data_IF_386784320847
#
_entry.id   IF_386784320847
#
_cell.length_a   1.000
_cell.length_b   1.000
_cell.length_c   1.000
_cell.angle_alpha   90.00
_cell.angle_beta   90.00
_cell.angle_gamma   90.00
#
_symmetry.space_group_name_H-M   'P 1'
#
loop_
_entity.id
_entity.type
_entity.pdbx_description
1 polymer ?
#
# COMPACT_ATOMS: atom_id res chain seq x y z
N UNK A 1 13.89 -21.68 -11.02
CA UNK A 1 14.15 -21.03 -9.26
C UNK A 1 14.86 -19.94 -10.00
N UNK A 2 14.68 -18.48 -9.07
CA UNK A 2 15.97 -17.76 -9.59
C UNK A 2 16.75 -18.38 -8.29
N UNK A 3 18.23 -17.88 -8.29
CA UNK A 3 19.12 -18.24 -7.40
C UNK A 3 18.73 -17.77 -5.53
N UNK A 4 18.22 -16.52 -6.34
CA UNK A 4 17.88 -15.76 -4.94
C UNK A 4 16.74 -16.59 -4.01
N UNK A 5 15.84 -17.11 -4.62
CA UNK A 5 15.02 -18.04 -4.15
C UNK A 5 15.23 -19.09 -2.94
N UNK A 6 16.61 -19.74 -3.22
CA UNK A 6 17.17 -21.08 -2.84
C UNK A 6 17.88 -20.44 -1.60
N UNK A 7 18.75 -19.02 -1.79
CA UNK A 7 19.00 -18.70 -0.16
C UNK A 7 18.12 -18.26 0.60
N UNK A 8 17.33 -17.22 0.27
CA UNK A 8 15.75 -17.22 0.88
C UNK A 8 15.62 -18.26 1.85
N UNK A 9 15.44 -18.84 0.98
CA UNK A 9 14.37 -20.63 1.66
C UNK A 9 15.49 -21.26 2.49
N UNK A 10 16.38 -20.98 2.33
CA UNK A 10 17.81 -21.90 3.08
C UNK A 10 17.64 -21.08 4.22
N UNK A 11 18.00 -19.82 4.79
CA UNK A 11 17.82 -19.11 5.94
C UNK A 11 16.29 -19.46 6.47
N UNK A 12 14.88 -19.14 6.03
CA UNK A 12 14.10 -20.15 6.51
C UNK A 12 14.01 -21.08 6.83
N UNK A 13 14.43 -22.32 6.40
CA UNK A 13 14.29 -23.14 6.78
C UNK A 13 15.40 -23.30 8.30
N UNK A 14 17.12 -22.64 7.65
CA UNK A 14 17.30 -22.82 9.19
C UNK A 14 16.65 -22.03 10.48
N UNK A 15 16.16 -21.19 10.00
CA UNK A 15 15.30 -20.05 10.95
C UNK A 15 14.22 -21.43 11.69
N UNK A 16 13.52 -21.74 10.94
CA UNK A 16 12.50 -22.87 11.71
C UNK A 16 13.09 -23.80 12.33
N UNK A 17 14.06 -24.43 11.66
CA UNK A 17 14.81 -25.71 12.96
C UNK A 17 15.13 -25.24 13.93
N UNK A 18 15.63 -24.18 14.10
CA UNK A 18 16.67 -23.36 15.57
C UNK A 18 15.16 -22.89 16.25
N UNK A 19 14.14 -23.00 15.90
CA UNK A 19 12.98 -22.10 16.91
C UNK A 19 13.06 -21.15 16.72
N UNK A 20 13.35 -20.04 15.73
CA UNK A 20 13.64 -18.49 15.82
C UNK A 20 12.75 -18.00 14.96
N UNK A 21 11.85 -16.79 15.12
CA UNK A 21 11.41 -15.75 14.47
C UNK A 21 12.20 -14.78 14.03
N UNK A 22 11.39 -14.18 13.08
CA UNK A 22 11.90 -13.26 12.29
C UNK A 22 12.60 -12.11 13.17
N UNK A 23 11.75 -11.48 14.38
CA UNK A 23 11.78 -10.89 15.20
C UNK A 23 13.23 -11.08 16.37
N UNK A 24 13.14 -12.46 16.41
CA UNK A 24 14.43 -12.57 17.14
C UNK A 24 15.98 -12.70 16.64
N UNK A 25 15.46 -13.16 15.19
CA UNK A 25 16.80 -12.87 14.35
C UNK A 25 17.19 -11.66 13.85
N UNK A 26 16.32 -10.83 13.59
CA UNK A 26 16.38 -9.30 13.46
C UNK A 26 17.29 -8.70 14.94
N UNK A 27 16.45 -8.59 16.09
CA UNK A 27 17.15 -8.55 17.14
C UNK A 27 18.70 -9.08 17.40
N UNK A 28 18.88 -10.30 16.60
CA UNK A 28 20.75 -10.62 17.13
C UNK A 28 21.22 -10.18 16.17
N UNK A 29 20.72 -9.53 14.80
CA UNK A 29 21.17 -8.77 13.71
C UNK A 29 21.77 -7.65 14.00
N UNK A 30 20.67 -6.74 15.15
CA UNK A 30 20.68 -5.33 14.93
C UNK A 30 19.46 -4.97 14.39
N UNK A 31 18.62 -5.07 13.68
CA UNK A 31 17.71 -4.59 12.79
C UNK A 31 15.87 -5.30 13.04
N UNK A 32 15.20 -4.62 12.67
CA UNK A 32 13.70 -4.84 13.16
C UNK A 32 13.73 -5.89 11.70
N UNK A 33 12.55 -7.04 12.05
CA UNK A 33 12.56 -8.15 11.11
C UNK A 33 12.27 -7.78 9.72
N UNK A 34 11.38 -6.59 9.65
CA UNK A 34 11.33 -6.35 8.70
C UNK A 34 12.19 -6.16 7.14
N UNK A 35 13.76 -5.57 8.22
CA UNK A 35 14.75 -5.47 7.71
C UNK A 35 15.69 -6.53 7.07
N UNK A 36 15.13 -7.32 8.35
CA UNK A 36 16.08 -8.34 8.16
C UNK A 36 15.77 -9.72 6.80
N UNK A 37 14.00 -9.51 7.04
CA UNK A 37 13.65 -10.78 5.98
C UNK A 37 13.95 -10.06 4.47
N UNK A 38 14.10 -8.51 4.32
CA UNK A 38 14.25 -7.89 3.24
C UNK A 38 15.63 -7.85 2.91
N UNK A 39 16.83 -7.78 3.11
CA UNK A 39 18.30 -8.38 3.62
C UNK A 39 18.07 -9.58 3.60
N UNK A 40 17.83 -10.41 3.92
CA UNK A 40 18.00 -12.42 3.56
C UNK A 40 17.06 -12.30 1.99
N UNK A 41 15.96 -11.82 1.35
CA UNK A 41 15.50 -11.88 0.06
C UNK A 41 16.55 -11.02 -0.30
N UNK A 42 17.45 -10.15 -0.65
CA UNK A 42 18.55 -9.54 -1.85
C UNK A 42 17.45 -8.24 -1.95
N UNK A 43 16.61 -7.75 -1.13
CA UNK A 43 16.04 -6.41 -1.17
C UNK A 43 16.51 -4.96 -0.59
N UNK A 44 16.91 -5.21 0.76
CA UNK A 44 17.89 -4.61 0.71
C UNK A 44 19.71 -4.81 1.09
N UNK A 45 20.39 -3.86 0.93
CA UNK A 45 21.64 -4.46 1.34
C UNK A 45 22.30 -4.50 2.43
N UNK A 46 22.97 -5.85 2.68
CA UNK A 46 22.95 -6.46 3.60
C UNK A 46 24.95 -6.29 3.39
N UNK A 47 25.40 -5.88 4.83
CA UNK A 47 26.80 -5.84 5.52
C UNK A 47 27.21 -6.70 5.62
N UNK A 48 28.53 -7.18 5.16
CA UNK A 48 29.46 -8.29 5.92
C UNK A 48 29.16 -8.77 7.48
N UNK A 49 29.21 -7.64 8.23
CA UNK A 49 29.12 -7.49 9.90
C UNK A 49 27.42 -8.14 10.10
N UNK A 50 26.64 -7.83 9.21
CA UNK A 50 25.20 -8.33 9.74
C UNK A 50 24.90 -9.62 8.75
N UNK A 51 25.68 -9.88 7.83
CA UNK A 51 25.82 -11.55 7.49
C UNK A 51 26.72 -12.20 8.36
N UNK A 52 27.16 -11.98 8.67
CA UNK A 52 28.32 -12.32 9.94
C UNK A 52 27.73 -13.06 11.05
N UNK A 53 27.06 -12.01 11.86
CA UNK A 53 26.06 -12.09 12.60
C UNK A 53 24.95 -13.03 12.29
N UNK A 54 24.40 -13.45 11.40
CA UNK A 54 23.30 -14.01 10.77
C UNK A 54 23.43 -15.35 10.83
N UNK A 55 25.11 -15.69 9.69
CA UNK A 55 25.05 -17.32 9.61
C UNK A 55 25.79 -17.70 11.08
N UNK A 56 26.41 -16.55 12.30
CA UNK A 56 26.66 -17.41 12.73
C UNK A 56 25.43 -17.69 14.31
N UNK A 57 24.21 -16.83 14.10
CA UNK A 57 22.73 -16.94 14.69
C UNK A 57 22.51 -18.58 14.35
N UNK A 58 22.03 -18.67 12.78
CA UNK A 58 21.61 -19.52 12.12
C UNK A 58 22.45 -20.81 11.94
N UNK A 59 23.57 -20.72 12.83
CA UNK A 59 24.84 -22.11 12.70
C UNK A 59 25.04 -22.26 10.88
N UNK A 60 25.10 -21.39 10.21
CA UNK A 60 24.85 -21.79 8.98
C UNK A 60 26.94 -21.91 8.73
N UNK A 61 27.33 -22.83 8.15
CA UNK A 61 28.84 -23.17 8.07
C UNK A 61 29.42 -22.46 6.89
N UNK A 62 30.28 -21.43 7.12
CA UNK A 62 30.86 -20.89 6.12
C UNK A 62 31.80 -21.55 4.96
N UNK A 63 31.42 -22.83 4.84
CA UNK A 63 32.12 -23.39 3.74
C UNK A 63 31.18 -24.15 2.36
N UNK A 64 29.90 -23.39 2.30
CA UNK A 64 29.14 -23.69 1.26
C UNK A 64 29.29 -22.76 -0.02
N UNK A 65 30.56 -22.72 -1.22
CA UNK A 65 30.21 -22.51 -2.26
C UNK A 65 29.57 -21.05 -2.14
N UNK A 66 30.15 -20.37 -1.09
CA UNK A 66 29.31 -18.36 -0.98
C UNK A 66 29.93 -17.72 -1.14
N UNK A 67 31.01 -17.82 -1.83
CA UNK A 67 31.32 -17.10 -2.93
C UNK A 67 30.68 -16.81 -3.97
N UNK A 68 30.56 -17.79 -4.80
CA UNK A 68 29.01 -17.36 -6.23
C UNK A 68 27.86 -17.14 -5.87
N UNK A 69 27.47 -16.62 -4.65
CA UNK A 69 26.47 -16.31 -3.89
C UNK A 69 26.25 -14.47 -3.74
N UNK A 70 27.18 -14.27 -3.68
CA UNK A 70 27.80 -13.01 -3.20
C UNK A 70 28.03 -11.85 -4.69
N UNK A 71 28.86 -12.65 -5.53
CA UNK A 71 28.89 -11.97 -6.72
C UNK A 71 27.86 -11.61 -7.65
N UNK A 72 26.60 -12.43 -7.22
CA UNK A 72 25.56 -11.98 -8.08
C UNK A 72 24.85 -11.30 -7.88
N UNK A 73 24.60 -11.14 -7.15
CA UNK A 73 24.17 -9.90 -6.45
C UNK A 73 24.39 -8.23 -6.71
N UNK A 74 25.51 -8.19 -7.46
CA UNK A 74 25.41 -6.65 -7.62
C UNK A 74 24.78 -6.47 -8.94
N UNK A 75 24.46 -6.87 -9.85
CA UNK A 75 23.77 -6.19 -11.00
C UNK A 75 22.02 -7.10 -11.57
N UNK A 76 21.05 -7.34 -10.81
CA UNK A 76 19.83 -7.45 -11.79
C UNK A 76 18.88 -6.09 -11.08
N UNK A 77 18.17 -5.21 -12.05
CA UNK A 77 17.33 -4.36 -12.30
C UNK A 77 16.39 -4.85 -11.40
N UNK A 78 16.05 -3.66 -10.59
CA UNK A 78 14.28 -3.59 -10.23
C UNK A 78 13.55 -3.54 -11.46
N UNK A 79 13.60 -4.27 -12.74
CA UNK A 79 13.23 -4.29 -13.97
C UNK A 79 11.99 -5.44 -13.71
N UNK A 80 12.44 -6.68 -13.15
CA UNK A 80 11.43 -7.72 -13.36
C UNK A 80 10.75 -7.57 -11.92
N UNK A 81 9.80 -6.70 -11.53
CA UNK A 81 8.87 -6.76 -10.54
C UNK A 81 7.70 -7.49 -10.86
N UNK A 82 7.62 -8.62 -11.55
CA UNK A 82 6.45 -9.21 -12.22
C UNK A 82 6.34 -10.11 -11.35
N UNK A 83 5.27 -9.23 -10.23
CA UNK A 83 3.95 -10.01 -9.71
C UNK A 83 4.25 -11.28 -9.28
N UNK A 84 5.14 -11.34 -8.13
CA UNK A 84 4.99 -12.47 -7.30
C UNK A 84 4.44 -12.66 -6.09
N UNK A 85 3.65 -12.37 -5.69
CA UNK A 85 2.21 -13.24 -4.84
C UNK A 85 1.05 -12.52 -5.03
N UNK A 86 0.27 -12.98 -5.00
CA UNK A 86 -1.62 -12.95 -5.30
C UNK A 86 -2.06 -11.81 -4.11
N UNK A 87 -0.97 -11.76 -2.86
CA UNK A 87 -1.23 -11.04 -2.07
C UNK A 87 -1.04 -9.18 -2.48
N UNK A 88 0.58 -8.86 -3.50
CA UNK A 88 1.04 -8.26 -3.92
C UNK A 88 -0.30 -7.43 -5.04
N UNK A 89 -0.32 -8.47 -5.90
CA UNK A 89 -1.70 -8.59 -6.72
C UNK A 89 -3.20 -7.75 -6.48
N UNK A 90 -3.65 -8.13 -4.67
CA UNK A 90 -4.40 -7.99 -4.83
C UNK A 90 -4.58 -6.72 -3.55
N UNK A 91 -3.76 -6.41 -3.37
CA UNK A 91 -3.32 -4.88 -2.72
C UNK A 91 -2.84 -3.77 -3.41
N UNK A 92 -2.08 -4.19 -5.17
CA UNK A 92 -2.08 -3.37 -6.09
C UNK A 92 -3.55 -2.96 -6.79
N UNK A 93 -4.03 -3.99 -7.33
CA UNK A 93 -5.66 -4.08 -7.60
C UNK A 93 -6.55 -3.11 -6.80
N UNK A 94 -6.52 -3.47 -5.58
CA UNK A 94 -6.97 -2.99 -4.83
C UNK A 94 -6.85 -1.17 -4.50
N UNK A 95 -5.53 -0.87 -4.43
CA UNK A 95 -5.10 0.89 -4.96
C UNK A 95 -5.35 1.32 -5.86
N UNK A 96 -5.07 0.66 -7.09
CA UNK A 96 -5.14 0.57 -8.41
C UNK A 96 -7.09 1.33 -8.57
N UNK A 97 -7.90 0.22 -7.88
CA UNK A 97 -9.02 0.86 -8.06
C UNK A 97 -9.40 2.20 -6.64
N UNK A 98 -8.76 2.50 -6.36
CA UNK A 98 -8.78 3.86 -4.56
C UNK A 98 -8.19 4.47 -5.56
N UNK A 99 -7.84 4.72 -6.73
CA UNK A 99 -6.35 5.72 -6.91
C UNK A 99 -6.46 7.19 -7.46
N UNK A 100 -8.14 7.09 -7.66
CA UNK A 100 -8.41 8.42 -7.87
C UNK A 100 -9.11 9.15 -6.92
N UNK A 101 -9.68 8.11 -5.91
CA UNK A 101 -10.55 8.74 -5.03
C UNK A 101 -9.24 8.86 -3.54
N UNK A 102 -7.78 8.11 -3.81
CA UNK A 102 -6.63 8.65 -3.03
C UNK A 102 -5.70 9.86 -3.59
N UNK A 103 -5.77 10.15 -4.46
CA UNK A 103 -5.32 11.20 -5.12
C UNK A 103 -6.23 12.53 -5.10
N UNK A 104 -7.55 12.44 -4.95
CA UNK A 104 -8.30 13.21 -4.80
C UNK A 104 -8.29 13.81 -3.49
N UNK A 105 -7.89 12.90 -2.45
CA UNK A 105 -8.25 13.08 -1.24
C UNK A 105 -6.91 13.55 -0.38
N UNK A 106 -5.96 13.15 -0.55
CA UNK A 106 -4.26 13.75 -0.97
C UNK A 106 -3.78 15.16 -1.22
N UNK A 107 -4.71 15.29 -2.02
CA UNK A 107 -4.84 16.88 -2.50
C UNK A 107 -5.27 17.67 -1.82
N UNK A 108 -6.48 17.28 -1.18
CA UNK A 108 -7.81 17.35 0.32
C UNK A 108 -6.66 18.08 1.47
N UNK A 109 -5.89 16.93 1.88
CA UNK A 109 -5.40 16.92 2.93
C UNK A 109 -3.98 17.38 3.09
N UNK A 110 -2.98 17.53 1.91
CA UNK A 110 -2.04 18.02 1.63
C UNK A 110 -2.32 19.82 0.70
N UNK A 111 -3.14 20.07 0.68
CA UNK A 111 -3.37 21.06 -0.22
C UNK A 111 -2.54 20.42 -1.53
N UNK A 112 -2.87 21.21 -2.88
CA UNK A 112 -2.18 21.14 -3.79
C UNK A 112 -1.27 21.23 -3.78
N UNK A 113 -0.09 19.81 -3.35
CA UNK A 113 1.11 19.57 -3.01
C UNK A 113 1.31 19.16 -5.20
N UNK A 114 1.73 20.62 -5.55
CA UNK A 114 2.79 20.57 -6.51
C UNK A 114 4.13 20.61 -6.28
N UNK A 115 4.49 18.85 -5.76
CA UNK A 115 5.82 18.20 -5.09
C UNK A 115 6.06 16.90 -6.05
N UNK A 116 7.20 16.76 -6.40
CA UNK A 116 7.69 15.34 -7.00
C UNK A 116 7.13 14.80 -5.43
N UNK A 117 6.82 13.46 -5.29
CA UNK A 117 6.70 12.74 -4.20
C UNK A 117 8.32 11.54 -4.67
N UNK A 118 8.96 12.67 -3.91
CA UNK A 118 10.56 11.18 -3.55
C UNK A 118 10.30 10.65 -3.12
N UNK A 119 10.20 9.34 -3.73
CA UNK A 119 10.43 8.30 -2.05
C UNK A 119 12.18 8.22 -1.24
N UNK A 120 11.89 8.98 -0.90
CA UNK A 120 12.78 8.80 0.16
C UNK A 120 11.98 8.31 1.29
N UNK A 121 12.17 6.57 1.35
CA UNK A 121 11.51 5.57 2.22
C UNK A 121 12.05 6.07 3.98
N UNK A 122 11.35 6.55 4.46
CA UNK A 122 11.74 7.26 6.23
C UNK A 122 11.81 5.87 6.72
N UNK A 123 10.56 5.10 6.57
CA UNK A 123 10.14 3.59 7.36
C UNK A 123 8.86 2.91 6.64
N UNK A 124 9.16 1.50 6.91
CA UNK A 124 7.70 0.78 6.71
C UNK A 124 7.79 -0.29 7.53
N UNK A 125 6.68 -0.22 7.94
CA UNK A 125 6.31 -1.31 9.02
C UNK A 125 5.08 -1.60 9.00
N UNK A 126 4.80 -3.21 10.20
CA UNK A 126 4.14 -4.36 10.04
C UNK A 126 3.94 -4.18 11.40
N UNK A 127 2.94 -4.12 12.16
CA UNK A 127 1.80 -4.14 13.19
C UNK A 127 1.25 -5.13 13.48
N UNK A 128 1.51 -5.61 14.71
CA UNK A 128 0.23 -6.27 15.30
C UNK A 128 -0.73 -5.86 16.90
N UNK A 129 -1.72 -5.41 15.86
CA UNK A 129 -2.53 -5.13 16.87
C UNK A 129 -4.02 -5.77 17.35
N UNK A 130 -3.70 -6.52 18.25
CA UNK A 130 -4.92 -7.58 18.41
C UNK A 130 -4.99 -8.48 17.54
N UNK A 131 -4.16 -9.93 17.12
CA UNK A 131 -3.68 -10.53 15.94
C UNK A 131 -4.14 -9.42 14.55
N UNK A 132 -4.81 -8.52 14.52
CA UNK A 132 -4.79 -7.46 13.06
C UNK A 132 -3.63 -7.04 12.62
N UNK A 133 -2.87 -7.87 11.79
CA UNK A 133 -1.94 -6.78 10.72
C UNK A 133 -1.98 -5.45 10.66
N UNK A 134 -1.72 -4.42 10.87
CA UNK A 134 -1.10 -3.59 9.77
C UNK A 134 -0.15 -3.13 9.37
N UNK A 135 0.04 -2.92 8.18
CA UNK A 135 1.20 -2.64 7.18
C UNK A 135 1.02 -1.23 7.50
N UNK A 136 1.78 -0.16 7.31
CA UNK A 136 2.17 0.96 7.47
C UNK A 136 3.19 1.72 6.38
N UNK A 137 2.97 2.48 5.59
CA UNK A 137 4.18 3.08 4.74
C UNK A 137 3.95 4.28 4.59
N UNK A 138 5.17 4.38 5.25
CA UNK A 138 5.73 6.15 5.44
C UNK A 138 6.03 7.20 3.71
N UNK A 139 5.46 7.96 3.21
CA UNK A 139 5.72 8.17 2.15
C UNK A 139 6.31 9.68 2.46
N UNK A 140 7.25 10.62 2.37
CA UNK A 140 8.03 11.50 2.43
C UNK A 140 7.12 12.47 1.09
N UNK A 141 6.78 13.69 1.51
CA UNK A 141 6.53 14.58 0.62
C UNK A 141 7.40 15.44 0.27
N UNK A 142 8.23 15.96 -0.40
CA UNK A 142 9.43 16.39 -1.07
C UNK A 142 8.45 17.30 -2.17
N UNK A 143 8.66 18.28 -1.93
CA UNK A 143 7.88 20.03 -2.56
C UNK A 143 9.00 20.41 -3.68
N UNK A 144 9.23 19.57 -4.50
CA UNK A 144 10.26 19.55 -5.89
C UNK A 144 9.14 19.16 -6.85
N UNK A 145 8.33 20.49 -7.90
CA UNK A 145 7.64 20.56 -8.85
C UNK A 145 6.44 19.90 -8.85
N UNK A 146 5.78 20.93 -9.19
CA UNK A 146 4.48 21.19 -9.87
C UNK A 146 3.68 20.18 -10.39
N UNK A 147 3.17 18.83 -9.68
CA UNK A 147 2.00 18.04 -10.17
C UNK A 147 0.69 18.39 -9.95
N UNK A 148 -0.04 18.57 -11.10
CA UNK A 148 -1.23 19.20 -10.86
C UNK A 148 -1.92 17.68 -11.59
N UNK A 149 -2.73 17.11 -11.01
CA UNK A 149 -3.04 15.80 -11.61
C UNK A 149 -4.08 16.42 -12.53
N UNK A 150 -3.74 16.21 -13.65
CA UNK A 150 -4.50 16.12 -15.63
C UNK A 150 -5.53 15.08 -15.13
N UNK A 151 -6.41 14.81 -14.92
CA UNK A 151 -7.67 14.24 -15.04
C UNK A 151 -8.37 14.50 -16.35
N UNK A 152 -7.90 13.48 -16.84
CA UNK A 152 -8.99 14.05 -18.38
C UNK A 152 -10.85 13.63 -17.95
N UNK A 153 -10.83 14.64 -18.10
CA UNK A 153 -12.39 15.15 -16.87
C UNK A 153 -13.92 14.21 -17.98
N UNK A 154 -13.30 14.02 -19.18
CA UNK A 154 -14.03 12.91 -20.03
C UNK A 154 -14.26 11.47 -19.47
N UNK A 155 -13.08 10.75 -18.62
CA UNK A 155 -13.73 9.88 -17.67
C UNK A 155 -14.50 9.33 -16.75
N UNK A 156 -14.98 10.77 -16.22
CA UNK A 156 -15.64 10.82 -14.69
C UNK A 156 -17.04 10.59 -15.68
N UNK A 157 -18.18 10.26 -14.52
CA UNK A 157 -19.26 9.72 -15.09
C UNK A 157 -20.11 11.25 -14.39
N UNK A 158 -21.32 11.42 -14.60
CA UNK A 158 -21.79 13.07 -14.37
C UNK A 158 -22.30 12.67 -12.92
N UNK A 159 -22.32 11.96 -12.73
CA UNK A 159 -22.65 11.72 -11.21
C UNK A 159 -21.37 12.05 -10.27
N UNK A 160 -20.12 11.84 -10.83
CA UNK A 160 -18.67 12.13 -10.00
C UNK A 160 -18.79 13.54 -10.31
N UNK A 161 -18.60 14.26 -11.74
CA UNK A 161 -18.40 15.65 -11.96
C UNK A 161 -19.67 16.56 -10.83
N UNK A 162 -20.59 15.98 -10.85
CA UNK A 162 -21.60 17.00 -10.25
C UNK A 162 -21.32 16.87 -8.40
N UNK A 163 -20.57 15.63 -8.10
CA UNK A 163 -20.51 15.36 -6.71
C UNK A 163 -19.78 16.56 -6.29
N UNK A 164 -17.81 16.50 -7.28
CA UNK A 164 -17.05 17.15 -7.65
C UNK A 164 -17.33 19.01 -7.56
N UNK A 165 -18.53 18.79 -8.47
CA UNK A 165 -18.81 20.92 -8.84
C UNK A 165 -19.15 20.62 -7.96
N UNK A 166 -20.29 20.38 -6.56
CA UNK A 166 -20.86 21.02 -5.74
C UNK A 166 -20.15 20.40 -4.41
N UNK A 167 -19.29 19.74 -4.13
CA UNK A 167 -18.07 19.84 -3.10
C UNK A 167 -16.93 21.05 -3.07
N UNK A 168 -16.53 21.67 -4.53
CA UNK A 168 -16.03 22.41 -4.44
C UNK A 168 -16.41 23.47 -4.26
N UNK A 169 -18.06 23.91 -4.97
CA UNK A 169 -18.94 25.10 -5.02
C UNK A 169 -19.42 25.65 -3.18
N UNK A 170 -19.57 24.10 -2.47
CA UNK A 170 -20.12 24.27 -0.91
C UNK A 170 -18.58 24.59 -0.25
N UNK A 171 -17.56 23.95 -1.05
CA UNK A 171 -16.05 24.21 0.17
C UNK A 171 -16.30 23.26 1.13
N UNK A 172 -16.99 21.93 0.74
CA UNK A 172 -16.98 20.65 1.55
C UNK A 172 -15.60 19.70 1.16
N UNK A 173 -15.46 19.46 2.57
CA UNK A 173 -14.55 18.20 2.93
C UNK A 173 -14.75 17.01 2.52
N UNK A 174 -14.12 15.76 2.57
CA UNK A 174 -14.34 14.20 2.63
C UNK A 174 -14.90 13.55 4.00
N UNK A 175 -13.71 14.24 4.90
CA UNK A 175 -14.43 14.05 6.03
C UNK A 175 -15.69 14.20 6.41
N UNK A 176 -16.32 15.58 6.04
CA UNK A 176 -17.84 16.14 6.45
C UNK A 176 -18.65 14.97 5.55
N UNK A 177 -18.39 14.92 4.22
CA UNK A 177 -19.17 13.71 3.40
C UNK A 177 -19.41 12.15 4.17
N UNK A 178 -18.10 12.25 4.75
CA UNK A 178 -18.00 10.75 5.52
C UNK A 178 -19.36 10.81 6.79
N UNK A 179 -18.45 12.06 7.95
CA UNK A 179 -19.44 12.51 8.31
C UNK A 179 -21.17 12.67 8.57
N UNK A 180 -21.30 13.02 7.73
CA UNK A 180 -22.85 13.36 6.95
C UNK A 180 -23.58 11.64 6.94
N UNK A 181 -22.53 11.28 5.59
CA UNK A 181 -23.25 9.46 6.01
C UNK A 181 -22.92 8.52 6.61
N UNK A 182 -22.19 9.18 8.14
CA UNK A 182 -22.68 7.93 9.08
C UNK A 182 -21.29 6.87 9.00
N UNK A 183 -20.13 7.11 7.93
CA UNK A 183 -18.76 6.39 7.42
C UNK A 183 -17.67 7.32 8.09
N UNK A 184 -17.31 6.08 8.74
CA UNK A 184 -16.26 6.37 9.88
C UNK A 184 -14.87 6.87 8.69
N UNK A 185 -14.87 6.88 7.73
CA UNK A 185 -13.23 6.89 7.05
C UNK A 185 -13.88 7.85 5.33
N UNK A 186 -12.73 8.86 5.58
CA UNK A 186 -12.82 10.17 4.26
C UNK A 186 -13.10 9.29 3.20
N UNK A 187 -12.03 8.13 2.90
CA UNK A 187 -11.26 7.43 1.72
C UNK A 187 -12.56 6.53 1.26
N UNK A 188 -13.84 6.10 2.54
CA UNK A 188 -14.77 5.48 1.11
C UNK A 188 -15.69 6.78 1.40
N UNK A 189 -15.60 7.85 2.10
CA UNK A 189 -16.73 8.72 1.36
C UNK A 189 -15.97 9.37 -0.53
N UNK A 190 -14.46 9.45 -0.46
CA UNK A 190 -14.03 9.74 -1.85
C UNK A 190 -14.50 8.22 -2.76
N UNK A 191 -14.50 7.00 -2.15
CA UNK A 191 -15.17 5.97 -2.86
C UNK A 191 -16.23 5.96 -3.47
N UNK A 192 -17.08 6.64 -2.77
CA UNK A 192 -18.70 6.56 -3.01
C UNK A 192 -18.66 7.22 -4.43
N UNK A 193 -18.30 8.68 -4.01
CA UNK A 193 -17.95 9.71 -4.96
C UNK A 193 -17.65 9.30 -6.13
N UNK A 194 -16.16 7.99 -6.41
CA UNK A 194 -15.61 7.77 -7.42
C UNK A 194 -15.81 6.32 -8.03
N UNK A 195 -15.91 5.46 -7.32
CA UNK A 195 -16.20 3.96 -7.49
C UNK A 195 -18.01 4.01 -7.66
N UNK A 196 -18.60 4.02 -6.96
CA UNK A 196 -20.13 4.38 -6.70
C UNK A 196 -20.25 2.91 -5.64
N UNK A 197 -19.35 2.83 -5.03
CA UNK A 197 -18.92 1.21 -4.22
C UNK A 197 -20.15 1.56 -3.13
N UNK A 198 -20.89 0.71 -3.22
CA UNK A 198 -21.90 0.68 -2.17
C UNK A 198 -22.78 2.06 -1.98
N UNK A 199 -23.26 2.69 -3.16
CA UNK A 199 -24.32 3.74 -2.91
C UNK A 199 -25.85 3.16 -2.78
N UNK A 200 -26.31 2.72 -1.78
CA UNK A 200 -27.53 3.03 -1.46
C UNK A 200 -28.27 4.34 -1.92
N UNK A 201 -29.75 3.85 -1.97
CA UNK A 201 -30.60 4.75 -1.96
C UNK A 201 -30.56 6.03 -1.31
N UNK A 202 -30.91 5.01 -0.34
CA UNK A 202 -30.62 6.34 1.43
C UNK A 202 -29.01 7.34 1.21
N UNK A 203 -27.99 6.65 0.91
CA UNK A 203 -26.82 7.09 0.73
C UNK A 203 -27.00 8.36 -0.43
N UNK A 204 -27.29 7.90 -1.73
CA UNK A 204 -27.78 9.15 -2.87
C UNK A 204 -28.34 10.00 -2.12
N UNK A 205 -29.24 9.46 -1.42
CA UNK A 205 -30.28 10.75 -1.11
C UNK A 205 -29.68 11.82 -0.37
N UNK A 206 -28.84 11.10 1.18
CA UNK A 206 -28.69 11.48 2.03
C UNK A 206 -27.23 12.71 1.19
N UNK A 207 -26.76 12.49 0.74
CA UNK A 207 -25.22 12.69 -0.57
C UNK A 207 -25.89 13.95 -1.22
N UNK A 208 -27.34 14.07 -1.94
CA UNK A 208 -27.68 14.91 -2.76
C UNK A 208 -28.00 16.03 -2.19
N UNK A 209 -28.89 15.46 -0.50
CA UNK A 209 -28.92 17.01 0.67
C UNK A 209 -27.86 17.71 1.00
N UNK A 210 -27.10 17.02 1.24
CA UNK A 210 -25.61 17.33 1.54
C UNK A 210 -24.82 18.77 0.40
N UNK A 211 -24.90 17.82 -0.80
CA UNK A 211 -24.97 18.69 -2.15
C UNK A 211 -25.39 19.66 -2.75
N UNK A 212 -26.93 20.10 -1.92
CA UNK A 212 -27.80 20.99 -2.28
C UNK A 212 -28.75 20.74 -3.20
N UNK A 213 -29.01 19.57 -3.81
CA UNK A 213 -29.65 19.40 -4.82
C UNK A 213 -28.94 18.73 -6.55
N UNK A 214 -27.60 19.30 -5.86
CA UNK A 214 -26.47 18.71 -6.78
C UNK A 214 -26.62 17.81 -7.80
N UNK A 215 -28.04 16.48 -7.18
CA UNK A 215 -27.66 15.25 -8.30
C UNK A 215 -29.77 14.95 -8.75
N UNK A 216 -30.36 16.42 -8.70
CA UNK A 216 -31.44 16.06 -8.71
C UNK A 216 -31.71 15.54 -10.20
N UNK A 217 -31.16 15.88 -11.24
CA UNK A 217 -30.98 15.65 -12.51
C UNK A 217 -30.35 14.61 -12.54
N UNK A 218 -29.90 13.53 -11.95
CA UNK A 218 -28.61 12.68 -11.99
C UNK A 218 -29.02 11.43 -11.68
N UNK A 219 -29.26 10.70 -12.85
CA UNK A 219 -30.12 9.05 -12.39
C UNK A 219 -29.33 8.03 -11.44
N UNK A 220 -30.12 7.81 -9.99
CA UNK A 220 -29.34 7.16 -9.36
C UNK A 220 -28.80 6.14 -10.16
N UNK A 221 -27.67 5.81 -9.86
CA UNK A 221 -26.43 4.97 -10.38
C UNK A 221 -26.13 3.28 -9.85
N UNK A 222 -27.25 3.19 -8.67
CA UNK A 222 -27.43 1.67 -8.10
C UNK A 222 -26.07 1.41 -7.51
N UNK A 223 -25.65 0.14 -6.79
CA UNK A 223 -25.04 -0.55 -5.96
C UNK A 223 -23.73 -0.86 -6.88
N UNK A 224 -23.66 -1.26 -8.21
CA UNK A 224 -22.71 -2.46 -8.94
C UNK A 224 -21.83 -1.71 -10.40
N UNK A 225 -21.88 -0.34 -9.91
CA UNK A 225 -21.12 0.48 -11.13
C UNK A 225 -19.15 0.40 -10.33
N UNK A 226 -18.79 -0.32 -10.41
CA UNK A 226 -17.41 -1.07 -10.28
C UNK A 226 -16.50 0.13 -11.03
N UNK A 227 -15.71 0.99 -10.84
CA UNK A 227 -15.76 2.07 -11.92
C UNK A 227 -14.49 1.35 -12.89
N UNK A 228 -15.08 1.43 -13.77
CA UNK A 228 -14.48 0.97 -15.13
C UNK A 228 -12.94 0.69 -15.35
N UNK A 229 -12.71 -0.60 -14.82
CA UNK A 229 -11.20 -1.35 -14.62
C UNK A 229 -9.98 -1.47 -15.85
N UNK A 230 -10.86 -0.54 -17.09
CA UNK A 230 -10.13 0.18 -18.06
C UNK A 230 -8.71 1.16 -17.25
N UNK A 231 -9.32 1.55 -16.47
CA UNK A 231 -7.91 2.60 -15.52
C UNK A 231 -6.69 2.20 -14.92
N UNK A 232 -6.92 0.77 -14.23
CA UNK A 232 -5.80 0.01 -13.79
C UNK A 232 -5.29 -0.89 -15.18
N UNK A 233 -5.71 -1.14 -15.63
CA UNK A 233 -5.50 -2.15 -16.90
C UNK A 233 -4.58 -0.84 -18.10
N UNK A 234 -5.03 0.45 -18.18
CA UNK A 234 -4.38 1.55 -18.59
C UNK A 234 -3.02 1.87 -18.19
N UNK A 235 -2.53 1.83 -17.12
CA UNK A 235 -1.68 2.23 -15.91
C UNK A 235 -0.83 1.01 -16.12
N UNK A 236 -1.40 -0.46 -16.49
CA UNK A 236 -0.93 -1.58 -16.11
C UNK A 236 -0.54 -1.86 -17.82
N UNK A 237 -0.83 -1.56 -18.51
CA UNK A 237 -0.35 -1.58 -20.33
C UNK A 237 0.52 -0.50 -20.24
N UNK A 238 0.63 0.72 -19.75
CA UNK A 238 1.59 1.88 -19.74
C UNK A 238 0.80 2.69 -21.18
N UNK A 239 -0.63 2.76 -21.07
CA UNK A 239 -1.15 3.72 -21.89
C UNK A 239 -1.60 5.03 -20.89
N UNK A 240 -1.12 5.27 -19.55
CA UNK A 240 -1.45 6.10 -19.02
C UNK A 240 -0.29 6.33 -18.07
N UNK A 241 0.17 7.12 -17.48
CA UNK A 241 1.39 7.73 -16.52
C UNK A 241 0.18 7.52 -15.35
N UNK A 242 0.65 6.64 -14.12
CA UNK A 242 0.09 7.29 -12.89
C UNK A 242 0.47 8.14 -12.61
N UNK A 243 -0.27 8.41 -11.46
CA UNK A 243 0.04 9.70 -10.30
C UNK A 243 1.09 9.57 -9.74
N UNK A 244 2.40 10.13 -9.18
CA UNK A 244 3.61 10.05 -9.11
C UNK A 244 3.36 9.36 -7.48
N UNK A 245 2.93 9.84 -7.04
CA UNK A 245 2.56 9.26 -5.45
C UNK A 245 2.30 7.66 -5.63
N UNK A 246 1.41 7.22 -6.38
CA UNK A 246 0.49 5.76 -6.21
C UNK A 246 1.50 4.75 -7.00
N UNK A 247 2.39 6.03 -7.95
CA UNK A 247 3.27 5.07 -8.45
C UNK A 247 4.47 4.73 -7.47
N UNK A 248 4.85 5.76 -6.28
CA UNK A 248 5.96 5.28 -5.29
C UNK A 248 4.80 4.41 -4.16
N UNK A 249 4.13 4.20 -3.62
CA UNK A 249 3.30 3.36 -3.20
C UNK A 249 2.96 2.42 -3.93
N UNK A 250 2.59 2.00 -5.45
CA UNK A 250 3.24 0.74 -6.10
C UNK A 250 4.74 -0.13 -5.71
N UNK A 251 5.64 0.81 -5.68
CA UNK A 251 7.20 0.45 -6.36
C UNK A 251 7.00 -0.31 -4.37
N UNK A 252 6.55 0.26 -3.00
CA UNK A 252 6.91 0.49 -2.09
C UNK A 252 6.30 -1.10 -1.90
N UNK A 253 5.07 -1.42 -2.40
CA UNK A 253 4.35 -2.69 -2.01
C UNK A 253 4.94 -3.53 -2.79
N UNK A 254 5.29 -3.62 -4.31
CA UNK A 254 6.23 -4.79 -4.74
C UNK A 254 7.35 -5.09 -4.43
N UNK A 255 7.96 -3.93 -3.84
CA UNK A 255 9.22 -4.44 -3.04
C UNK A 255 8.80 -5.06 -1.92
N UNK A 256 8.27 -4.85 -1.11
CA UNK A 256 8.22 -5.24 0.67
C UNK A 256 6.74 -6.16 0.77
N UNK A 257 6.29 -6.40 -0.26
CA UNK A 257 5.10 -7.27 -0.22
C UNK A 257 5.58 -9.04 0.29
N UNK A 258 6.53 -9.25 -0.43
CA UNK A 258 6.92 -10.45 0.19
C UNK A 258 7.15 -10.87 1.77
N UNK A 259 7.99 -9.51 1.56
CA UNK A 259 8.58 -9.40 3.36
C UNK A 259 7.48 -9.33 4.30
N UNK A 260 6.54 -8.64 4.08
CA UNK A 260 4.99 -8.43 4.95
C UNK A 260 4.66 -9.93 4.91
N UNK A 261 4.39 -10.84 3.51
CA UNK A 261 3.74 -12.51 3.73
C UNK A 261 4.07 -13.21 4.76
N UNK A 262 5.76 -12.87 4.54
CA UNK A 262 6.26 -13.74 5.50
C UNK A 262 6.55 -13.64 7.11
N UNK A 263 6.61 -12.14 7.11
CA UNK A 263 6.48 -11.69 8.41
C UNK A 263 4.93 -12.14 9.04
N UNK A 264 3.53 -11.89 8.44
CA UNK A 264 2.27 -12.38 8.61
C UNK A 264 2.43 -13.73 8.92
N UNK A 265 2.71 -14.73 8.31
CA UNK A 265 3.08 -16.29 8.23
C UNK A 265 3.81 -16.22 9.57
N UNK A 266 4.53 -16.08 9.70
CA UNK A 266 5.63 -16.26 10.87
C UNK A 266 4.65 -15.88 12.52
N UNK A 267 3.85 -15.39 12.02
CA UNK A 267 2.82 -14.82 13.09
C UNK A 267 1.39 -15.42 13.11
N UNK A 268 1.34 -16.54 12.02
CA UNK A 268 0.45 -17.77 12.36
C UNK A 268 -0.48 -17.38 12.00
N UNK A 269 -0.63 -16.27 10.51
CA UNK A 269 -1.41 -15.38 10.12
C UNK A 269 -1.87 -15.94 8.23
N UNK A 270 -2.45 -16.66 8.14
CA UNK A 270 -2.97 -17.46 6.64
C UNK A 270 -3.75 -15.83 6.33
N UNK A 271 -3.30 -15.29 5.04
CA UNK A 271 -4.18 -14.28 4.18
C UNK A 271 -5.25 -14.91 3.06
N UNK A 272 -6.25 -15.04 3.47
CA UNK A 272 -7.31 -15.33 2.28
C UNK A 272 -7.89 -13.66 1.76
N UNK A 273 -7.33 -13.05 1.01
CA UNK A 273 -8.07 -11.79 -0.03
C UNK A 273 -9.38 -11.91 -0.35
N UNK A 274 -9.99 -12.78 -0.04
CA UNK A 274 -11.85 -12.61 -0.16
C UNK A 274 -11.99 -11.68 0.57
N UNK A 275 -11.25 -10.46 1.31
CA UNK A 275 -12.06 -9.64 2.33
C UNK A 275 -11.17 -8.80 2.81
N UNK A 276 -11.49 -7.32 2.61
CA UNK A 276 -11.60 -6.31 2.95
C UNK A 276 -10.03 -5.55 3.50
N UNK A 277 -9.40 -4.47 2.97
CA UNK A 277 -8.51 -4.19 4.16
C UNK A 277 -9.03 -2.68 4.55
N UNK A 278 -9.04 -2.37 5.95
CA UNK A 278 -9.52 -0.74 6.19
C UNK A 278 -7.82 0.60 5.67
N UNK A 279 -8.38 1.05 5.09
CA UNK A 279 -7.27 1.80 4.42
C UNK A 279 -7.61 3.59 5.14
N UNK A 280 -6.33 3.68 5.79
CA UNK A 280 -6.30 5.39 6.41
C UNK A 280 -5.21 6.23 6.05
N UNK A 281 -5.35 7.48 5.56
CA UNK A 281 -5.00 8.34 5.29
C UNK A 281 -3.89 9.04 6.83
N UNK A 282 -2.68 9.56 6.75
CA UNK A 282 -2.67 10.22 7.68
C UNK A 282 -1.65 11.43 7.19
N UNK A 283 -1.63 12.27 8.04
CA UNK A 283 -0.57 13.29 7.65
C UNK A 283 0.58 13.32 9.08
N UNK A 284 1.74 13.13 9.38
CA UNK A 284 2.86 13.03 10.29
C UNK A 284 3.83 14.35 9.83
N UNK A 285 4.62 14.42 10.77
CA UNK A 285 5.80 15.13 10.74
C UNK A 285 6.91 14.32 11.59
N UNK A 286 7.86 14.33 10.82
CA UNK A 286 8.90 13.46 10.98
C UNK A 286 10.20 14.05 11.99
N UNK A 287 10.94 12.93 12.49
CA UNK A 287 11.88 14.12 13.54
C UNK A 287 12.94 14.76 13.12
N UNK A 288 12.86 15.19 11.38
CA UNK A 288 13.56 16.09 10.81
C UNK A 288 12.66 16.97 10.49
N UNK A 289 11.39 17.36 11.23
CA UNK A 289 10.28 18.48 10.47
C UNK A 289 9.86 18.52 9.06
N UNK A 290 9.90 16.83 8.40
CA UNK A 290 9.11 16.97 7.10
C UNK A 290 8.21 16.59 7.38
N UNK A 291 6.93 16.36 6.16
CA UNK A 291 5.96 16.42 6.15
C UNK A 291 5.81 15.05 5.46
N UNK A 292 4.97 13.69 6.59
CA UNK A 292 4.80 12.23 5.78
C UNK A 292 3.12 12.26 5.41
N UNK A 293 3.30 11.61 4.34
CA UNK A 293 1.97 10.97 4.03
C UNK A 293 2.13 9.32 4.93
N UNK A 294 1.16 9.25 5.50
CA UNK A 294 1.31 7.70 6.40
C UNK A 294 -0.22 7.17 6.13
N UNK A 295 0.06 5.85 5.13
CA UNK A 295 -1.08 5.44 4.44
C UNK A 295 -1.07 3.82 5.90
N UNK A 296 -2.17 3.43 6.23
CA UNK A 296 -2.43 2.64 6.74
C UNK A 296 -2.91 1.33 6.68
N UNK A 297 -2.41 -0.33 6.14
CA UNK A 297 -3.75 -1.29 5.74
C UNK A 297 -4.15 -2.02 7.27
N UNK A 298 -4.90 -1.67 7.75
CA UNK A 298 -5.80 -3.06 8.62
C UNK A 298 -6.12 -4.15 7.56
N UNK A 299 -5.49 -5.67 8.25
CA UNK A 299 -5.93 -6.21 6.80
C UNK A 299 -7.11 -7.37 7.91
N UNK A 300 -7.92 -7.24 7.27
CA UNK A 300 -9.06 -8.00 8.34
C UNK A 300 -8.41 -9.57 8.28
N UNK A 301 -8.37 -10.02 8.76
CA UNK A 301 -8.14 -12.01 8.78
C UNK A 301 -9.76 -12.30 9.35
N UNK A 302 -10.03 -13.06 8.58
CA UNK A 302 -11.04 -14.38 9.25
C UNK A 302 -10.24 -15.08 9.60
N UNK A 303 -9.53 -14.95 10.93
CA UNK A 303 -8.46 -16.38 11.79
C UNK A 303 -9.20 -17.43 11.52
N UNK A 304 -8.75 -18.20 10.45
CA UNK A 304 -8.84 -20.05 10.93
C UNK A 304 -7.59 -20.02 11.62
N UNK A 305 -8.04 -20.17 13.03
CA UNK A 305 -6.97 -20.86 13.79
C UNK A 305 -6.40 -21.96 13.77
N UNK A 306 -5.37 -22.31 12.73
CA UNK A 306 -4.28 -23.53 12.83
C UNK A 306 -4.47 -24.19 13.95
N UNK A 307 -5.33 -25.22 14.87
CA UNK A 307 -4.88 -25.97 15.41
C UNK A 307 -4.09 -26.97 15.64
#
# INVERSE_FOLDING_TARGET
>A
MDNNDIYFNYIKWSKINKGLTWDQLGAAVGYSALDTVMMCMSRKEMSQDIYNKLTAVLNISNDLTEIHFLKTVKKRNLENLRLRSDFTMHLIQYFMLYDIAISDLLVEIFGAVNGNFLSGYVQNTLTFENNTPRVTLNCRVMAENNFTPTYEEKSFSDFTKAVLEAKVNKNISYDEIATYLGIGNPIEAAMIVFQRKFITQDTFRNLNTLLGSALDDIKYPGTNVLSNPAYSAQVLSGKMNPHPLLFSMYKALCMYSEAFMELMYDNGIDINFSELFNLTIDKKIDEHGNSLIVLSFDIITNQIMMS
#
